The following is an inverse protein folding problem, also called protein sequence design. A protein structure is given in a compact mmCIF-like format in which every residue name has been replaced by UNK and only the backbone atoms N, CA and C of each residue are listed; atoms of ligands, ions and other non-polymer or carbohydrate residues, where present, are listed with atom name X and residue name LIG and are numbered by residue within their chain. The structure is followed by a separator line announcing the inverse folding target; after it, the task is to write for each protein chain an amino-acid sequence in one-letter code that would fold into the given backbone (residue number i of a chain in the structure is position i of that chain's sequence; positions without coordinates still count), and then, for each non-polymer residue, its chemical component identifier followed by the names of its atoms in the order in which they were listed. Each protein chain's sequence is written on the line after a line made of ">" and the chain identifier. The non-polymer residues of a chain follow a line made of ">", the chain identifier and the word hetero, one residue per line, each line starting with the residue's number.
data_IF_589804629882
#
_entry.id   IF_589804629882
#
_cell.length_a   1.000
_cell.length_b   1.000
_cell.length_c   1.000
_cell.angle_alpha   90.00
_cell.angle_beta   90.00
_cell.angle_gamma   90.00
#
_symmetry.space_group_name_H-M   'P 1'
#
loop_
_entity.id
_entity.type
_entity.pdbx_description
1 polymer ?
#
# COMPACT_ATOMS: atom_id res chain seq x y z
N UNK A 1 19.18 3.83 -4.76
CA UNK A 1 16.99 4.06 -4.49
C UNK A 1 16.64 3.77 -5.86
N UNK A 2 16.58 2.66 -6.43
CA UNK A 2 15.78 2.03 -7.45
C UNK A 2 15.14 1.23 -6.87
N UNK A 3 15.54 0.11 -6.43
CA UNK A 3 14.65 -1.43 -5.95
C UNK A 3 13.67 -0.20 -4.62
N UNK A 4 13.25 0.89 -3.98
CA UNK A 4 12.73 1.55 -3.61
C UNK A 4 11.60 2.53 -4.13
N UNK A 5 11.87 3.09 -5.49
CA UNK A 5 11.06 3.32 -6.19
C UNK A 5 10.31 2.40 -7.50
N UNK A 6 10.87 1.20 -7.60
CA UNK A 6 9.96 -0.03 -8.02
C UNK A 6 9.11 -0.20 -6.94
N UNK A 7 9.07 -0.56 -5.84
CA UNK A 7 8.61 -0.88 -4.86
C UNK A 7 7.23 0.05 -4.31
N UNK A 8 7.66 1.66 -4.48
CA UNK A 8 6.53 2.91 -4.31
C UNK A 8 5.90 2.02 -5.57
N UNK A 9 6.17 2.21 -6.74
CA UNK A 9 5.45 2.30 -7.73
C UNK A 9 4.24 1.07 -8.13
N UNK A 10 4.92 -0.52 -7.78
CA UNK A 10 4.37 -1.05 -7.66
C UNK A 10 3.09 -1.31 -6.42
N UNK A 11 3.69 -0.41 -5.32
CA UNK A 11 2.24 -0.32 -4.21
C UNK A 11 1.53 0.54 -4.64
N UNK A 12 1.64 1.71 -5.28
CA UNK A 12 0.10 2.32 -5.55
C UNK A 12 -0.18 1.63 -6.46
N UNK A 13 0.24 0.91 -7.84
CA UNK A 13 -0.33 0.29 -8.95
C UNK A 13 -1.73 -0.76 -7.97
N UNK A 14 -0.90 -1.70 -6.90
CA UNK A 14 -2.36 -2.26 -6.25
C UNK A 14 -3.22 -1.94 -5.62
N UNK A 15 -3.27 -0.63 -5.67
CA UNK A 15 -4.47 0.24 -5.09
C UNK A 15 -4.95 0.87 -6.61
N UNK A 16 -6.60 1.04 -6.42
CA UNK A 16 -7.47 1.01 -7.38
C UNK A 16 -8.38 2.52 -6.83
N UNK A 17 -7.77 3.15 -5.89
CA UNK A 17 -8.09 4.10 -5.01
C UNK A 17 -7.92 5.10 -4.88
N UNK A 18 -8.16 6.53 -4.81
CA UNK A 18 -7.60 7.97 -4.20
C UNK A 18 -7.45 8.12 -2.85
N UNK A 19 -6.54 8.02 -2.01
CA UNK A 19 -6.27 8.50 -0.43
C UNK A 19 -4.85 9.02 -0.12
N UNK A 20 -5.77 10.24 0.60
CA UNK A 20 -4.27 11.01 0.92
C UNK A 20 -3.50 11.11 0.15
N UNK A 21 -2.57 11.54 0.06
CA UNK A 21 -1.04 11.91 -1.27
C UNK A 21 -1.11 11.19 -2.29
N UNK A 22 -2.14 9.39 -2.24
CA UNK A 22 -1.76 8.73 -3.60
C UNK A 22 -3.06 9.23 -4.18
N UNK A 23 -2.98 10.06 -5.24
CA UNK A 23 -4.01 10.88 -5.92
C UNK A 23 -4.00 9.90 -7.43
N UNK A 24 -4.99 9.55 -7.91
CA UNK A 24 -5.48 8.44 -9.24
C UNK A 24 -6.92 9.11 -10.10
N UNK A 25 -6.75 10.16 -11.13
CA UNK A 25 -7.61 10.54 -11.84
C UNK A 25 -8.91 9.51 -12.20
N UNK A 26 -8.01 7.69 -12.50
CA UNK A 26 -8.39 6.71 -13.18
C UNK A 26 -9.85 6.49 -12.00
N UNK A 27 -9.35 6.37 -10.75
CA UNK A 27 -9.99 5.91 -9.90
C UNK A 27 -9.61 7.23 -8.08
N UNK A 28 -10.86 8.14 -8.59
CA UNK A 28 -10.62 9.01 -7.39
C UNK A 28 -11.60 9.06 -6.59
N UNK A 29 -12.31 7.78 -5.87
CA UNK A 29 -12.81 7.54 -4.89
C UNK A 29 -11.80 6.55 -3.89
N UNK A 30 -12.82 6.51 -2.96
CA UNK A 30 -12.14 6.12 -1.82
C UNK A 30 -12.79 4.39 -1.64
N UNK A 31 -12.16 3.33 -2.09
CA UNK A 31 -12.57 1.74 -2.12
C UNK A 31 -12.50 0.95 -0.46
N UNK A 32 -13.71 0.63 0.87
CA UNK A 32 -13.45 0.07 1.47
C UNK A 32 -12.85 -1.46 1.33
N UNK A 33 -12.53 -1.86 0.30
CA UNK A 33 -11.75 -2.87 -0.56
C UNK A 33 -10.17 -2.73 -0.34
N UNK A 34 -9.75 -1.77 -0.03
CA UNK A 34 -8.00 -1.41 0.12
C UNK A 34 -8.37 -0.81 1.19
N UNK A 35 -8.89 -1.09 2.29
CA UNK A 35 -8.49 -0.59 3.60
C UNK A 35 -7.62 -1.99 4.51
N UNK A 36 -6.38 -2.38 3.92
CA UNK A 36 -5.57 -2.80 4.03
C UNK A 36 -3.66 -2.23 4.04
N UNK A 37 -2.57 -2.82 4.38
CA UNK A 37 -1.37 -2.38 4.27
C UNK A 37 -1.03 -3.13 2.99
N UNK A 38 0.25 -2.73 1.82
CA UNK A 38 0.51 -3.15 0.95
C UNK A 38 2.03 -3.25 1.70
N UNK A 39 2.14 -5.04 1.54
CA UNK A 39 4.01 -5.13 1.87
C UNK A 39 4.62 -5.51 0.38
N UNK A 40 5.42 -5.12 0.47
CA UNK A 40 6.51 -4.86 -0.88
C UNK A 40 7.74 -5.39 -0.80
N UNK A 41 8.59 -6.32 -1.70
CA UNK A 41 9.73 -6.81 -1.97
C UNK A 41 10.13 -7.45 -2.90
N UNK A 42 11.58 -7.79 -2.70
CA UNK A 42 12.02 -8.35 -3.93
C UNK A 42 12.98 -7.76 -4.40
N UNK A 43 14.05 -7.71 -5.04
CA UNK A 43 14.71 -6.86 -6.10
C UNK A 43 15.06 -7.24 -7.38
N UNK A 44 14.79 -8.74 -7.96
CA UNK A 44 14.84 -9.24 -9.21
C UNK A 44 13.39 -8.87 -9.66
N UNK A 45 12.66 -9.51 -9.13
CA UNK A 45 11.39 -9.41 -9.82
C UNK A 45 10.46 -9.24 -8.11
N UNK A 46 9.68 -8.12 -8.55
CA UNK A 46 9.23 -7.07 -7.09
C UNK A 46 7.71 -7.74 -7.58
N UNK A 47 7.46 -8.03 -5.94
CA UNK A 47 5.84 -8.53 -5.54
C UNK A 47 5.60 -7.56 -4.37
N UNK A 48 4.22 -7.51 -4.48
CA UNK A 48 3.28 -6.99 -3.43
C UNK A 48 2.08 -7.94 -3.05
N UNK A 49 1.63 -7.74 -1.14
CA UNK A 49 1.35 -8.52 -0.98
C UNK A 49 0.05 -7.21 -0.33
N UNK A 50 -1.29 -7.91 0.37
CA UNK A 50 -2.12 -7.39 1.17
C UNK A 50 -2.06 -7.55 2.20
N UNK A 51 -1.83 -7.00 3.16
CA UNK A 51 -1.86 -7.55 5.04
C UNK A 51 -2.95 -6.59 5.56
N UNK A 52 -3.56 -7.34 6.42
CA UNK A 52 -4.85 -7.00 7.08
C UNK A 52 -4.56 -5.44 7.78
N UNK A 53 -5.57 -4.70 8.31
CA UNK A 53 -4.92 -3.89 9.36
C UNK A 53 -4.76 -4.73 10.55
N UNK A 54 -3.68 -4.64 11.30
CA UNK A 54 -3.69 -4.94 12.60
C UNK A 54 -4.85 -4.90 13.50
N UNK A 55 -5.59 -6.08 14.04
CA UNK A 55 -6.56 -5.56 14.97
C UNK A 55 -5.69 -4.76 16.41
N UNK A 56 -6.72 -3.73 16.96
CA UNK A 56 -6.19 -2.69 17.79
C UNK A 56 -5.25 -2.83 18.88
N UNK A 57 -4.58 -4.29 18.91
CA UNK A 57 -3.83 -4.14 20.10
C UNK A 57 -2.47 -4.00 19.79
N UNK A 58 -2.16 -3.26 18.65
CA UNK A 58 -0.63 -3.03 18.27
C UNK A 58 -0.62 -1.48 18.47
N UNK A 59 -1.78 -0.91 19.00
CA UNK A 59 -1.56 0.37 19.34
C UNK A 59 -0.99 1.07 20.40
N UNK A 60 -0.76 0.11 21.19
CA UNK A 60 0.09 0.64 22.61
C UNK A 60 2.26 0.95 22.12
N UNK A 61 2.19 0.12 20.92
CA UNK A 61 3.92 0.10 20.69
C UNK A 61 4.21 1.36 20.11
N UNK A 62 3.53 2.35 19.88
CA UNK A 62 3.72 3.30 19.07
C UNK A 62 3.77 4.50 19.88
N UNK A 63 3.29 4.75 21.09
CA UNK A 63 3.53 5.62 21.92
C UNK A 63 5.52 5.63 22.85
#
# INVERSE_FOLDING_TARGET
>A
MLATARWMYRSTLARQESWGMHRRDDYPDLDNRYRHYVTTGGLDEVWTSAQPLPSAHYAEAAE
#
